data_IF_420068319277
#
_entry.id   IF_420068319277
#
_cell.length_a   1.000
_cell.length_b   1.000
_cell.length_c   1.000
_cell.angle_alpha   90.00
_cell.angle_beta   90.00
_cell.angle_gamma   90.00
#
_symmetry.space_group_name_H-M   'P 1'
#
loop_
_entity.id
_entity.type
_entity.pdbx_description
1 polymer ?
#
# COMPACT_ATOMS: atom_id res chain seq x y z
N UNK A 1 -4.67 -24.31 -7.20
CA UNK A 1 -3.54 -23.47 -7.72
C UNK A 1 -4.33 -22.03 -7.23
N UNK A 2 -4.15 -20.84 -6.42
CA UNK A 2 -4.69 -19.62 -7.36
C UNK A 2 -4.36 -19.34 -8.49
N UNK A 3 -5.11 -18.50 -9.09
CA UNK A 3 -4.56 -18.26 -10.74
C UNK A 3 -4.04 -16.30 -10.00
N UNK A 4 -3.15 -15.91 -11.44
CA UNK A 4 -2.98 -14.62 -10.85
C UNK A 4 -3.85 -13.29 -10.89
N UNK A 5 -4.98 -13.72 -11.75
CA UNK A 5 -6.42 -13.21 -12.00
C UNK A 5 -6.81 -13.04 -10.18
N UNK A 6 -6.78 -14.11 -9.74
CA UNK A 6 -7.48 -13.96 -8.63
C UNK A 6 -6.93 -13.42 -7.27
N UNK A 7 -5.18 -13.49 -7.23
CA UNK A 7 -4.61 -13.15 -6.40
C UNK A 7 -4.55 -11.48 -6.67
N UNK A 8 -4.93 -10.66 -7.93
CA UNK A 8 -5.05 -8.97 -8.12
C UNK A 8 -5.70 -8.85 -7.79
N UNK A 9 -7.19 -9.52 -7.95
CA UNK A 9 -8.47 -8.67 -7.50
C UNK A 9 -8.42 -9.00 -6.07
N UNK A 10 -7.91 -10.30 -5.23
CA UNK A 10 -7.72 -10.37 -3.28
C UNK A 10 -6.32 -9.06 -3.34
N UNK A 11 -5.43 -8.87 -3.92
CA UNK A 11 -4.84 -7.61 -3.42
C UNK A 11 -5.81 -6.23 -3.77
N UNK A 12 -6.00 -6.07 -5.42
CA UNK A 12 -6.56 -4.58 -4.91
C UNK A 12 -7.58 -4.73 -4.00
N UNK A 13 -8.62 -5.59 -3.94
CA UNK A 13 -9.87 -5.40 -3.13
C UNK A 13 -9.36 -5.07 -1.47
N UNK A 14 -8.55 -5.88 -0.85
CA UNK A 14 -7.67 -5.36 0.29
C UNK A 14 -7.15 -3.82 0.59
N UNK A 15 -6.34 -3.62 -1.02
CA UNK A 15 -5.77 -2.41 -0.73
C UNK A 15 -7.03 -1.30 -0.57
N UNK A 16 -8.26 -1.10 -1.31
CA UNK A 16 -8.72 -0.59 -1.18
C UNK A 16 -9.57 -0.62 0.18
N UNK A 17 -9.73 -1.62 0.60
CA UNK A 17 -10.49 -2.00 2.38
C UNK A 17 -9.15 -0.91 2.79
N UNK A 18 -8.03 -1.04 2.96
CA UNK A 18 -7.14 -0.71 3.92
C UNK A 18 -6.93 1.16 3.85
N UNK A 19 -7.55 1.15 2.55
CA UNK A 19 -7.32 2.82 2.17
C UNK A 19 -8.44 3.85 2.58
N UNK A 20 -9.70 2.69 2.78
CA UNK A 20 -11.28 3.13 3.49
C UNK A 20 -11.02 3.14 5.30
N UNK A 21 -10.46 2.13 5.54
CA UNK A 21 -10.12 2.15 7.23
C UNK A 21 -9.30 3.19 7.27
N UNK A 22 -8.24 3.85 6.77
CA UNK A 22 -7.44 4.74 7.13
C UNK A 22 -8.81 6.22 6.93
N UNK A 23 -9.00 6.34 5.81
CA UNK A 23 -9.83 7.37 5.65
C UNK A 23 -11.04 7.71 7.05
N UNK A 24 -11.64 6.46 7.17
CA UNK A 24 -12.45 6.16 8.35
C UNK A 24 -11.31 6.72 9.95
N UNK A 25 -10.85 6.14 10.07
CA UNK A 25 -10.01 6.97 11.20
C UNK A 25 -9.59 8.30 10.85
N UNK A 26 -9.17 9.21 10.00
CA UNK A 26 -8.69 10.77 9.55
C UNK A 26 -9.39 11.33 8.63
N UNK A 27 -11.17 11.73 9.25
CA UNK A 27 -12.13 11.60 8.10
C UNK A 27 -11.52 13.59 7.77
N UNK A 28 -11.09 14.09 8.89
CA UNK A 28 -10.92 15.49 8.58
C UNK A 28 -9.62 15.61 7.37
N UNK A 29 -9.36 14.55 6.89
CA UNK A 29 -7.80 14.39 5.93
C UNK A 29 -8.81 14.08 4.05
N UNK A 30 -8.80 15.27 3.95
CA UNK A 30 -9.28 15.19 2.69
C UNK A 30 -8.53 14.87 1.48
N UNK A 31 -7.20 14.68 1.74
CA UNK A 31 -5.99 14.23 0.77
C UNK A 31 -6.01 12.73 0.65
N UNK A 32 -6.42 12.03 1.81
CA UNK A 32 -6.99 10.74 1.92
C UNK A 32 -8.13 10.08 0.45
N UNK A 33 -9.43 10.93 0.64
CA UNK A 33 -10.10 10.86 -0.38
C UNK A 33 -9.34 11.09 -1.96
N UNK A 34 -8.65 12.51 -1.96
CA UNK A 34 -7.90 12.37 -3.87
C UNK A 34 -7.03 11.22 -3.77
N UNK A 35 -6.56 10.55 -3.01
CA UNK A 35 -5.45 9.67 -3.02
C UNK A 35 -5.92 8.22 -3.02
N UNK A 36 -7.41 8.18 -2.86
CA UNK A 36 -7.66 6.94 -3.28
C UNK A 36 -8.33 6.59 -4.67
N UNK A 37 -8.73 8.22 -5.02
CA UNK A 37 -9.53 8.35 -6.20
C UNK A 37 -8.37 8.46 -7.41
N UNK A 38 -6.76 8.91 -7.17
CA UNK A 38 -5.78 8.64 -8.11
C UNK A 38 -6.02 6.88 -8.40
N UNK A 39 -5.30 6.19 -7.19
CA UNK A 39 -5.26 4.63 -6.85
C UNK A 39 -6.27 4.32 -8.07
N UNK A 40 -7.73 4.67 -7.63
CA UNK A 40 -8.85 4.26 -8.58
C UNK A 40 -8.21 4.31 -10.38
N UNK A 41 -7.81 5.48 -10.45
CA UNK A 41 -7.85 5.69 -11.72
C UNK A 41 -6.21 5.25 -12.72
N UNK A 42 -5.29 4.75 -11.57
CA UNK A 42 -4.13 3.99 -11.73
C UNK A 42 -5.04 2.53 -12.00
N UNK A 43 -5.40 1.89 -11.33
CA UNK A 43 -5.99 0.91 -11.17
C UNK A 43 -6.52 -0.26 -12.71
N UNK A 44 -7.71 1.28 -13.29
CA UNK A 44 -8.32 1.33 -14.26
C UNK A 44 -7.50 1.18 -15.66
N UNK A 45 -6.37 1.91 -15.51
CA UNK A 45 -5.66 2.21 -16.41
C UNK A 45 -4.60 1.11 -16.32
N UNK A 46 -4.03 0.24 -15.31
CA UNK A 46 -3.54 -0.56 -15.56
C UNK A 46 -3.42 -1.45 -13.97
N UNK A 47 -4.23 -2.62 -13.78
CA UNK A 47 -4.80 -3.37 -13.14
C UNK A 47 -3.54 -3.91 -12.07
N UNK A 48 -2.69 -4.18 -12.84
CA UNK A 48 -1.23 -4.73 -12.47
C UNK A 48 -0.29 -3.39 -11.99
N UNK A 49 -0.55 -2.46 -11.71
CA UNK A 49 0.50 -1.65 -11.32
C UNK A 49 0.84 -1.61 -10.17
N UNK A 50 0.07 -1.29 -9.13
CA UNK A 50 -0.22 -1.27 -7.34
C UNK A 50 0.51 -2.66 -6.85
N UNK A 51 -0.32 -3.92 -7.34
CA UNK A 51 0.17 -4.95 -7.07
C UNK A 51 2.02 -4.97 -7.03
N UNK A 52 2.36 -4.91 -8.53
CA UNK A 52 4.00 -4.67 -8.84
C UNK A 52 4.68 -3.49 -8.47
N UNK A 53 4.53 -2.69 -7.88
CA UNK A 53 5.23 -1.63 -7.39
C UNK A 53 5.00 -1.85 -5.92
N UNK A 54 3.97 -2.14 -5.15
CA UNK A 54 4.12 -3.06 -3.88
C UNK A 54 5.25 -4.06 -3.41
N UNK A 55 5.08 -5.04 -4.45
CA UNK A 55 6.23 -6.09 -4.23
C UNK A 55 7.51 -5.44 -4.64
N UNK A 56 7.95 -4.91 -5.18
CA UNK A 56 8.76 -4.05 -5.42
C UNK A 56 9.60 -2.98 -4.83
N UNK A 57 8.70 -2.06 -3.93
CA UNK A 57 9.13 -0.82 -3.15
C UNK A 57 8.95 -1.17 -2.04
N UNK A 58 7.55 -1.66 -1.50
CA UNK A 58 7.59 -2.06 -0.69
C UNK A 58 7.69 -3.36 0.51
N UNK A 59 7.31 -4.50 -0.36
CA UNK A 59 7.90 -5.70 0.36
C UNK A 59 9.15 -6.39 0.58
N UNK A 60 9.89 -6.36 -1.13
CA UNK A 60 10.86 -7.03 -1.68
C UNK A 60 12.00 -6.04 -0.55
N UNK A 61 12.24 -4.93 -0.68
CA UNK A 61 13.72 -4.55 -0.19
C UNK A 61 13.25 -4.50 1.79
N UNK A 62 12.10 -4.57 2.07
CA UNK A 62 11.74 -4.77 3.80
C UNK A 62 10.64 -5.87 4.31
N UNK A 63 10.81 -7.19 3.28
CA UNK A 63 10.50 -8.30 4.04
C UNK A 63 10.48 -8.73 4.94
N UNK A 64 11.96 -8.92 5.72
CA UNK A 64 12.48 -9.17 6.92
C UNK A 64 11.68 -8.65 7.84
N UNK A 65 11.43 -6.88 8.14
CA UNK A 65 10.53 -6.23 8.54
C UNK A 65 9.26 -6.05 8.67
N UNK A 66 8.80 -6.37 7.81
CA UNK A 66 7.07 -6.74 7.16
C UNK A 66 6.79 -8.39 8.14
N UNK A 67 7.38 -9.20 7.67
CA UNK A 67 7.14 -10.37 8.12
C UNK A 67 7.08 -10.09 9.58
N UNK A 68 8.30 -9.77 10.16
CA UNK A 68 8.42 -9.09 11.72
C UNK A 68 7.34 -8.42 12.30
N UNK A 69 6.07 -7.94 11.34
CA UNK A 69 5.32 -7.16 11.88
C UNK A 69 5.76 -5.59 12.35
N UNK A 70 6.97 -5.66 12.22
CA UNK A 70 7.70 -3.69 11.96
C UNK A 70 7.18 -2.90 11.21
N UNK A 71 6.26 -2.08 11.20
CA UNK A 71 5.82 -1.16 10.57
C UNK A 71 6.52 -0.03 10.82
N UNK A 72 7.39 0.15 11.60
CA UNK A 72 8.05 1.87 11.44
C UNK A 72 8.77 2.07 10.02
N UNK A 73 9.23 0.67 9.37
CA UNK A 73 9.44 1.02 8.11
C UNK A 73 8.78 1.80 6.64
N UNK A 74 7.74 1.77 7.05
CA UNK A 74 6.32 2.07 5.96
C UNK A 74 6.10 3.91 6.33
N UNK A 75 6.45 4.13 7.95
CA UNK A 75 6.26 5.66 7.76
C UNK A 75 7.81 6.50 7.45
N UNK A 76 8.94 6.15 7.81
CA UNK A 76 10.03 6.57 8.29
C UNK A 76 10.77 6.56 6.89
N UNK A 77 10.47 6.23 5.64
CA UNK A 77 11.61 6.02 4.43
C UNK A 77 11.32 6.81 3.63
N UNK A 78 12.39 7.45 2.97
CA UNK A 78 12.38 7.76 1.76
C UNK A 78 12.00 7.30 0.44
N UNK A 79 10.69 7.05 -0.03
CA UNK A 79 10.69 6.23 -1.07
C UNK A 79 10.55 7.43 -2.23
N UNK A 80 11.10 8.65 -2.54
CA UNK A 80 11.43 9.43 -3.71
C UNK A 80 12.21 8.24 -4.84
N UNK A 81 13.44 8.19 -4.77
CA UNK A 81 14.37 7.37 -5.13
C UNK A 81 13.24 6.30 -6.33
N UNK A 82 12.73 5.43 -5.24
CA UNK A 82 12.00 4.05 -5.62
C UNK A 82 11.05 4.27 -6.70
N UNK A 83 10.07 5.39 -6.23
CA UNK A 83 9.51 6.41 -7.46
C UNK A 83 9.37 6.54 -8.19
N UNK A 84 10.59 7.14 -8.32
CA UNK A 84 11.50 8.44 -9.86
C UNK A 84 10.89 7.53 -11.02
N UNK A 85 11.15 6.41 -11.59
CA UNK A 85 10.81 5.70 -13.00
C UNK A 85 9.36 5.59 -13.06
N UNK A 86 8.25 6.11 -11.94
CA UNK A 86 7.00 5.53 -12.86
C UNK A 86 6.48 7.10 -13.29
N UNK A 87 5.72 6.80 -14.32
CA UNK A 87 5.13 7.94 -15.03
C UNK A 87 3.87 8.66 -14.09
N UNK A 88 3.44 8.09 -13.14
CA UNK A 88 2.90 8.53 -11.84
C UNK A 88 3.50 8.67 -10.47
N UNK A 89 4.98 8.88 -10.58
CA UNK A 89 5.22 8.74 -9.20
C UNK A 89 5.18 9.79 -8.15
N UNK A 90 5.12 11.45 -9.20
CA UNK A 90 4.59 12.22 -7.61
C UNK A 90 3.23 12.08 -7.17
N UNK A 91 2.41 11.43 -7.90
CA UNK A 91 1.08 11.58 -7.69
C UNK A 91 1.25 9.84 -6.37
N UNK A 92 1.77 8.78 -6.56
CA UNK A 92 2.59 7.85 -5.78
C UNK A 92 2.76 8.34 -4.53
N UNK A 93 4.25 9.18 -4.43
CA UNK A 93 4.79 9.60 -3.38
C UNK A 93 3.71 10.39 -2.77
N UNK A 94 3.05 11.39 -3.38
CA UNK A 94 2.07 12.46 -2.48
C UNK A 94 1.07 11.57 -1.57
N UNK A 95 0.52 10.44 -2.17
CA UNK A 95 -0.31 9.84 -1.40
C UNK A 95 0.43 8.99 -0.34
N UNK A 96 1.19 8.20 -1.13
CA UNK A 96 1.93 7.27 0.21
C UNK A 96 2.51 8.32 1.69
N UNK A 97 2.94 9.52 1.64
CA UNK A 97 3.05 10.49 2.52
C UNK A 97 1.70 10.87 3.15
N UNK A 98 0.94 11.03 2.54
CA UNK A 98 -0.79 11.37 2.74
C UNK A 98 -1.11 10.17 4.17
N UNK A 99 -0.61 8.97 3.46
CA UNK A 99 -1.16 7.93 4.53
C UNK A 99 0.09 7.33 5.28
N UNK A 100 1.09 7.46 5.55
CA UNK A 100 2.29 7.27 6.64
C UNK A 100 1.84 7.99 7.93
N UNK A 101 1.37 9.38 7.15
CA UNK A 101 1.29 10.39 8.94
C UNK A 101 0.15 10.23 9.85
N UNK A 102 -0.57 9.97 9.09
CA UNK A 102 -2.42 8.94 9.39
C UNK A 102 -1.63 7.96 10.26
N UNK A 103 -0.96 6.63 10.00
CA UNK A 103 -1.09 5.52 10.41
C UNK A 103 0.61 5.57 11.70
N UNK A 104 1.18 6.22 11.37
CA UNK A 104 2.18 6.97 12.57
C UNK A 104 1.70 7.29 13.54
N UNK A 105 0.40 8.44 13.53
CA UNK A 105 -0.24 8.91 14.13
C UNK A 105 -1.29 7.65 15.19
N UNK A 106 -1.35 6.75 14.50
CA UNK A 106 -3.02 6.01 15.31
C UNK A 106 -2.38 5.33 16.42
N UNK A 107 -3.68 5.08 17.35
CA UNK A 107 -3.47 4.48 18.45
C UNK A 107 -2.31 3.00 18.32
N UNK A 108 -2.29 2.43 19.30
CA UNK A 108 -1.55 1.57 19.12
C UNK A 108 -2.47 -0.05 18.98
N UNK A 109 -3.74 0.09 19.15
CA UNK A 109 -4.58 -1.08 18.32
C UNK A 109 -5.01 -0.93 16.87
N UNK A 110 -4.96 0.33 16.43
CA UNK A 110 -4.69 1.00 14.98
C UNK A 110 -3.99 0.62 13.96
N UNK A 111 -2.22 0.83 14.98
CA UNK A 111 -0.97 0.14 13.96
C UNK A 111 -0.78 -1.03 14.28
N UNK A 112 -2.12 -2.23 15.32
CA UNK A 112 -1.75 -3.25 15.04
C UNK A 112 -2.70 -4.07 13.56
N UNK A 113 -3.71 -3.26 13.59
CA UNK A 113 -4.93 -3.87 12.25
C UNK A 113 -4.35 -2.92 11.30
N UNK A 114 -3.60 -1.88 10.59
CA UNK A 114 -2.77 -1.45 9.60
C UNK A 114 -1.38 -2.61 9.24
N UNK A 115 -0.67 -3.43 10.61
CA UNK A 115 -0.31 -3.77 10.21
C UNK A 115 0.05 -5.38 10.00
N UNK A 116 -1.54 -5.98 9.84
CA UNK A 116 -1.92 -6.83 9.24
C UNK A 116 -2.42 -6.93 7.82
N UNK A 117 -3.16 -5.63 7.54
CA UNK A 117 -3.25 -5.21 6.40
C UNK A 117 -1.91 -4.99 5.33
N UNK A 118 -0.75 -4.69 5.83
CA UNK A 118 0.50 -4.61 5.25
C UNK A 118 1.18 -5.98 5.04
N UNK A 119 1.13 -6.71 6.17
CA UNK A 119 1.44 -8.19 5.84
C UNK A 119 0.81 -9.28 4.58
N UNK A 120 -0.73 -8.75 4.70
CA UNK A 120 -1.69 -9.78 4.08
C UNK A 120 -1.19 -9.22 2.41
N UNK A 121 -1.21 -7.46 2.31
CA UNK A 121 -0.77 -6.67 0.89
C UNK A 121 0.76 -7.41 0.29
N UNK A 122 1.48 -7.37 1.13
CA UNK A 122 2.92 -7.89 0.86
C UNK A 122 2.67 -9.63 0.53
N UNK A 123 2.16 -10.42 0.89
CA UNK A 123 2.14 -11.86 1.19
C UNK A 123 1.50 -12.08 -0.61
N UNK A 124 0.47 -11.56 -0.38
CA UNK A 124 -0.39 -11.30 -1.86
C UNK A 124 0.60 -10.50 -2.86
N UNK A 125 0.76 -9.24 -2.69
CA UNK A 125 1.97 -9.09 -4.41
C UNK A 125 3.60 -10.55 -4.39
N UNK A 126 4.04 -10.64 -3.12
CA UNK A 126 4.97 -11.76 -3.59
C UNK A 126 4.33 -12.96 -4.17
N UNK A 127 3.16 -13.66 -3.54
CA UNK A 127 2.56 -14.92 -4.53
C UNK A 127 2.63 -14.68 -5.70
N UNK A 128 2.04 -13.44 -6.44
CA UNK A 128 1.53 -12.64 -7.55
C UNK A 128 2.91 -12.89 -8.62
N UNK A 129 4.09 -11.86 -7.76
CA UNK A 129 5.14 -11.67 -8.65
C UNK A 129 6.27 -13.06 -9.04
N UNK A 130 6.09 -14.51 -7.87
CA UNK A 130 6.93 -15.39 -8.37
C UNK A 130 5.66 -16.50 -9.06
N UNK A 131 4.64 -16.54 -9.54
CA UNK A 131 3.82 -16.81 -10.32
C UNK A 131 4.20 -16.50 -11.70
#
# INVERSE_FOLDING_TARGET
>A
MSDKTTILRAFNNHFFEFIDDIIRIFPENSDLEVSKTSFQTIKQANPTAIIKSWFLFVYKPYSSVIDAGDITFFFDKDYSADLSNLSNSQSIMGIIDSFRQPVKSMSDANKVHATKYIQNLSKLSKLYSEM
#
